data_IF_961422407796
#
_entry.id   IF_961422407796
#
_cell.length_a   1.000
_cell.length_b   1.000
_cell.length_c   1.000
_cell.angle_alpha   90.00
_cell.angle_beta   90.00
_cell.angle_gamma   90.00
#
_symmetry.space_group_name_H-M   'P 1'
#
loop_
_entity.id
_entity.type
_entity.pdbx_description
1 polymer ?
#
# COMPACT_ATOMS: atom_id res chain seq x y z
N UNK A 1 -17.92 18.70 7.48
CA UNK A 1 -17.77 17.97 6.23
C UNK A 1 -17.13 17.84 5.24
N UNK A 2 -15.95 18.79 6.50
CA UNK A 2 -14.14 17.86 5.80
C UNK A 2 -14.13 16.38 6.28
N UNK A 3 -14.42 15.87 7.49
CA UNK A 3 -14.44 14.54 8.38
C UNK A 3 -15.12 13.49 6.92
N UNK A 4 -16.51 13.64 6.43
CA UNK A 4 -16.95 12.84 5.57
C UNK A 4 -16.23 13.06 4.34
N UNK A 5 -15.54 14.06 3.56
CA UNK A 5 -14.87 14.27 2.77
C UNK A 5 -13.47 13.33 2.51
N UNK A 6 -13.04 13.67 3.82
CA UNK A 6 -11.74 12.82 4.16
C UNK A 6 -11.67 11.15 4.38
N UNK A 7 -13.27 10.55 4.74
CA UNK A 7 -13.37 9.33 4.49
C UNK A 7 -13.77 8.56 3.26
N UNK A 8 -14.36 9.68 2.62
CA UNK A 8 -14.92 8.80 1.02
C UNK A 8 -13.81 9.05 0.07
N UNK A 9 -12.71 9.85 0.55
CA UNK A 9 -11.53 9.70 -0.41
C UNK A 9 -10.67 8.59 -0.02
N UNK A 10 -10.17 7.98 1.33
CA UNK A 10 -9.77 7.16 1.86
C UNK A 10 -10.44 5.94 1.39
N UNK A 11 -12.09 6.06 1.04
CA UNK A 11 -12.35 4.66 0.50
C UNK A 11 -12.05 4.39 -0.69
N UNK A 12 -12.31 5.72 -1.36
CA UNK A 12 -12.46 5.82 -2.72
C UNK A 12 -10.59 5.02 -3.35
N UNK A 13 -9.87 5.45 -2.62
CA UNK A 13 -8.45 5.33 -2.01
C UNK A 13 -7.97 4.24 -2.16
N UNK A 14 -8.97 3.33 -1.10
CA UNK A 14 -8.86 1.77 -0.71
C UNK A 14 -9.47 0.95 -1.47
N UNK A 15 -10.34 1.06 -2.57
CA UNK A 15 -10.70 0.41 -3.52
C UNK A 15 -9.82 0.32 -4.75
N UNK A 16 -9.18 1.69 -4.73
CA UNK A 16 -8.56 2.01 -6.33
C UNK A 16 -6.93 0.93 -5.70
N UNK A 17 -6.52 1.20 -4.34
CA UNK A 17 -5.32 -0.15 -4.01
C UNK A 17 -5.25 -1.10 -4.17
N UNK A 18 -6.55 -1.63 -3.54
CA UNK A 18 -7.11 -2.87 -2.88
C UNK A 18 -7.32 -3.77 -4.44
N UNK A 19 -7.95 -3.04 -5.74
CA UNK A 19 -8.36 -3.91 -6.68
C UNK A 19 -7.18 -3.50 -7.35
N UNK A 20 -6.18 -2.77 -7.89
CA UNK A 20 -4.98 -2.71 -8.54
C UNK A 20 -4.10 -3.52 -7.57
N UNK A 21 -3.88 -3.72 -6.74
CA UNK A 21 -3.18 -5.13 -5.52
C UNK A 21 -3.48 -6.21 -5.81
N UNK A 22 -4.92 -6.10 -5.95
CA UNK A 22 -5.23 -7.26 -6.13
C UNK A 22 -5.17 -8.26 -7.46
N UNK A 23 -5.18 -7.34 -8.61
CA UNK A 23 -4.54 -7.65 -10.03
C UNK A 23 -3.35 -7.90 -10.11
N UNK A 24 -2.33 -6.99 -9.67
CA UNK A 24 -1.07 -7.39 -9.59
C UNK A 24 -0.75 -8.89 -8.77
N UNK A 25 -1.24 -9.38 -7.80
CA UNK A 25 -1.47 -10.04 -7.23
C UNK A 25 -1.87 -12.13 -8.04
N UNK A 26 -2.75 -12.03 -8.96
CA UNK A 26 -3.69 -12.42 -9.73
C UNK A 26 -2.75 -12.62 -11.12
N UNK A 27 -2.47 -11.94 -11.32
CA UNK A 27 -1.83 -11.78 -12.90
C UNK A 27 -0.49 -11.84 -12.73
N UNK A 28 0.13 -11.64 -11.78
CA UNK A 28 1.45 -12.22 -11.53
C UNK A 28 2.65 -11.67 -12.84
N UNK A 29 2.59 -10.67 -13.90
CA UNK A 29 3.26 -10.63 -14.95
C UNK A 29 4.21 -9.46 -14.46
N UNK A 30 5.53 -8.97 -14.49
CA UNK A 30 6.69 -7.90 -14.38
C UNK A 30 5.22 -6.84 -14.96
N UNK A 31 5.34 -6.92 -15.93
CA UNK A 31 5.18 -6.14 -17.59
C UNK A 31 3.86 -5.48 -17.15
N UNK A 32 2.61 -6.56 -16.51
CA UNK A 32 1.26 -5.87 -15.80
C UNK A 32 1.63 -5.19 -14.73
N UNK A 33 2.49 -5.25 -13.47
CA UNK A 33 2.77 -4.35 -12.71
C UNK A 33 3.02 -3.23 -13.01
N UNK A 34 4.10 -3.45 -13.95
CA UNK A 34 4.71 -1.65 -14.18
C UNK A 34 3.58 -0.67 -14.65
N UNK A 35 2.37 -1.45 -15.85
CA UNK A 35 1.49 -0.51 -16.17
C UNK A 35 0.29 -0.36 -15.20
N UNK A 36 0.27 -1.12 -13.99
CA UNK A 36 -0.32 -0.92 -12.60
C UNK A 36 0.28 0.31 -12.13
N UNK A 37 1.43 0.23 -12.12
CA UNK A 37 2.39 1.09 -10.99
C UNK A 37 1.84 2.49 -10.80
N UNK A 38 1.31 3.03 -11.93
CA UNK A 38 1.52 4.56 -11.60
C UNK A 38 -0.03 5.14 -10.87
N UNK A 39 -0.91 4.07 -10.98
CA UNK A 39 -1.98 3.97 -9.99
C UNK A 39 -2.31 3.36 -8.75
N UNK A 40 -1.08 1.90 -8.70
CA UNK A 40 -1.45 1.62 -7.48
C UNK A 40 -0.07 3.43 -6.48
N UNK A 41 0.87 3.35 -6.91
CA UNK A 41 1.47 4.83 -6.55
C UNK A 41 0.68 5.57 -5.96
N UNK A 42 -0.05 5.79 -6.80
CA UNK A 42 -0.47 7.81 -7.15
C UNK A 42 -2.27 7.51 -5.61
N UNK A 43 -2.80 6.84 -5.85
CA UNK A 43 -3.52 6.33 -4.82
C UNK A 43 -3.14 5.66 -3.57
N UNK A 44 -1.94 5.37 -3.56
CA UNK A 44 -1.10 4.99 -2.13
C UNK A 44 -0.95 5.95 -1.17
N UNK A 45 -0.16 7.12 -2.23
CA UNK A 45 -0.19 8.30 -1.32
C UNK A 45 -1.17 8.78 -1.00
N UNK A 46 -2.04 9.07 -1.78
CA UNK A 46 -3.55 9.45 -1.12
C UNK A 46 -4.10 8.80 0.28
N UNK A 47 -4.42 7.56 -0.21
CA UNK A 47 -4.30 6.85 1.05
C UNK A 47 -3.68 7.20 2.12
N UNK A 48 -1.79 7.36 1.75
CA UNK A 48 -1.66 7.74 3.14
C UNK A 48 -1.85 8.78 3.89
N UNK A 49 -1.85 9.78 3.14
CA UNK A 49 -2.15 11.60 3.20
C UNK A 49 -3.69 11.04 3.84
N UNK A 50 -4.77 10.31 3.41
CA UNK A 50 -6.20 10.48 3.84
C UNK A 50 -6.09 9.81 5.24
N UNK A 51 -5.47 8.34 5.28
CA UNK A 51 -5.27 7.85 6.43
C UNK A 51 -4.47 8.58 7.76
N UNK A 52 -3.81 9.75 7.24
CA UNK A 52 -3.30 10.55 8.79
C UNK A 52 -4.11 11.34 9.08
N UNK A 53 -4.87 11.62 7.92
CA UNK A 53 -6.06 12.87 8.51
C UNK A 53 -7.11 12.26 8.88
N UNK A 54 -7.57 10.74 8.32
CA UNK A 54 -8.70 10.33 8.95
C UNK A 54 -8.62 9.92 10.44
N UNK A 55 -6.95 9.28 10.74
CA UNK A 55 -6.86 9.44 12.12
C UNK A 55 -6.60 10.41 12.88
N UNK A 56 -5.97 10.98 12.74
CA UNK A 56 -6.11 13.07 13.07
C UNK A 56 -7.09 13.34 13.95
N UNK A 57 -8.04 13.31 13.04
CA UNK A 57 -9.56 13.56 12.92
C UNK A 57 -10.39 12.64 13.50
N UNK A 58 -10.45 11.20 14.33
CA UNK A 58 -10.74 10.48 14.80
C UNK A 58 -9.70 9.71 15.88
N UNK A 59 -9.12 10.23 15.96
CA UNK A 59 -8.22 9.88 17.28
C UNK A 59 -9.06 9.47 18.15
N UNK A 60 -10.10 10.09 19.23
CA UNK A 60 -10.18 9.83 20.16
C UNK A 60 -11.13 8.18 19.93
N UNK A 61 -12.05 8.20 19.04
CA UNK A 61 -12.64 7.11 18.23
C UNK A 61 -12.09 5.75 18.21
N UNK A 62 -10.67 5.91 18.18
CA UNK A 62 -9.29 4.84 17.82
C UNK A 62 -8.70 4.29 18.97
N UNK A 63 -8.60 5.26 19.88
CA UNK A 63 -8.40 4.89 20.98
C UNK A 63 -9.46 4.27 21.74
N UNK A 64 -10.68 4.41 21.98
CA UNK A 64 -11.45 3.79 22.13
C UNK A 64 -11.43 2.07 22.06
N UNK A 65 -11.16 2.17 20.72
CA UNK A 65 -11.39 0.92 20.01
C UNK A 65 -9.92 0.09 20.53
N UNK A 66 -8.46 0.86 21.26
CA UNK A 66 -7.76 0.23 21.45
C UNK A 66 -8.04 -0.22 23.30
N UNK A 67 -8.86 0.53 23.85
CA UNK A 67 -8.89 0.09 24.83
C UNK A 67 -9.81 -1.50 25.21
N UNK A 68 -10.12 -1.88 23.97
CA UNK A 68 -11.12 -3.40 23.84
C UNK A 68 -9.79 -4.37 23.69
N UNK A 69 -9.81 -5.59 24.44
CA UNK A 69 -8.92 -6.44 24.02
C UNK A 69 -9.12 -6.96 22.91
N UNK A 70 -10.15 -7.03 21.63
CA UNK A 70 -10.41 -7.19 20.55
C UNK A 70 -9.65 -6.59 19.54
N UNK A 71 -9.58 -5.43 20.12
CA UNK A 71 -8.60 -4.09 18.98
C UNK A 71 -7.30 -3.79 19.68
N UNK A 72 -6.82 -4.51 20.85
CA UNK A 72 -5.66 -4.92 20.95
C UNK A 72 -4.93 -5.87 20.21
N UNK A 73 -5.83 -7.34 20.42
CA UNK A 73 -5.47 -8.38 19.70
C UNK A 73 -5.39 -8.42 18.15
N UNK A 74 -6.25 -7.50 17.70
CA UNK A 74 -5.86 -7.12 16.14
C UNK A 74 -4.94 -6.48 15.99
N UNK A 75 -4.52 -5.54 16.34
CA UNK A 75 -3.54 -4.41 16.38
C UNK A 75 -1.82 -5.27 16.48
N UNK A 76 -2.29 -6.37 17.33
CA UNK A 76 -0.97 -7.28 17.69
C UNK A 76 -1.21 -8.03 16.73
N UNK A 77 -1.50 -8.54 16.19
CA UNK A 77 -1.58 -9.16 14.92
C UNK A 77 -0.95 -9.32 13.57
N UNK A 78 -1.85 -7.80 13.06
CA UNK A 78 -1.86 -7.49 12.38
C UNK A 78 -0.14 -6.53 12.00
N UNK A 79 0.39 -5.97 13.39
CA UNK A 79 1.62 -5.33 13.28
C UNK A 79 2.73 -6.76 13.21
N UNK A 80 2.24 -7.60 13.94
CA UNK A 80 3.70 -8.63 13.92
C UNK A 80 3.35 -9.33 12.28
N UNK A 81 2.47 -9.74 11.65
CA UNK A 81 2.30 -10.28 10.54
C UNK A 81 3.33 -9.07 9.53
N UNK A 82 3.04 -8.10 9.67
CA UNK A 82 3.43 -6.48 8.69
C UNK A 82 5.19 -6.88 9.06
N UNK A 83 5.46 -7.07 10.30
CA UNK A 83 6.99 -7.03 10.86
C UNK A 83 8.02 -8.25 10.45
N UNK A 84 7.37 -9.44 9.55
CA UNK A 84 7.22 -10.80 9.36
C UNK A 84 7.50 -10.50 7.76
N UNK A 85 6.52 -9.85 7.22
CA UNK A 85 6.56 -9.45 5.66
C UNK A 85 7.46 -8.79 5.21
N UNK A 86 7.69 -7.60 5.98
CA UNK A 86 9.10 -6.76 6.00
C UNK A 86 10.33 -7.34 5.88
N UNK A 87 10.71 -8.49 6.64
CA UNK A 87 11.77 -9.18 7.68
C UNK A 87 12.07 -10.66 6.01
N UNK A 88 11.00 -10.87 5.73
CA UNK A 88 10.81 -11.39 3.98
C UNK A 88 11.25 -10.80 3.14
N UNK A 89 11.14 -9.17 3.09
CA UNK A 89 11.20 -8.85 2.01
C UNK A 89 13.14 -8.54 2.09
N UNK A 90 13.41 -8.03 3.61
CA UNK A 90 15.06 -7.49 3.85
C UNK A 90 15.96 -8.66 3.07
N UNK A 91 15.02 -10.03 3.84
CA UNK A 91 15.93 -10.72 3.58
C UNK A 91 15.89 -11.86 2.03
N UNK A 92 14.54 -11.35 1.38
CA UNK A 92 14.76 -11.96 0.21
C UNK A 92 15.32 -10.82 -1.29
N UNK A 93 16.77 -11.02 -0.95
CA UNK A 93 17.05 -10.04 -1.88
C UNK A 93 17.25 -10.54 -3.26
N UNK A 94 17.40 -9.73 -4.38
CA UNK A 94 17.13 -10.28 -5.33
C UNK A 94 18.61 -9.90 -6.12
N UNK A 95 19.12 -11.26 -6.87
CA UNK A 95 20.43 -10.82 -7.43
C UNK A 95 21.04 -9.64 -7.96
N UNK A 96 22.02 -8.88 -7.79
CA UNK A 96 22.53 -7.23 -7.86
C UNK A 96 22.25 -7.32 -9.18
N UNK A 97 23.04 -8.29 -10.26
CA UNK A 97 23.00 -7.87 -11.79
C UNK A 97 21.26 -8.04 -12.28
N UNK A 98 20.60 -9.15 -12.06
CA UNK A 98 19.03 -8.66 -12.31
C UNK A 98 18.32 -8.00 -11.72
N UNK A 99 18.88 -7.37 -10.73
CA UNK A 99 17.87 -6.27 -10.40
C UNK A 99 18.34 -4.99 -11.31
N UNK A 100 19.62 -4.74 -11.71
CA UNK A 100 20.42 -3.50 -12.66
C UNK A 100 19.87 -3.66 -13.50
N UNK A 101 19.34 -5.09 -14.52
CA UNK A 101 18.50 -5.26 -15.49
C UNK A 101 17.50 -5.15 -15.46
N UNK A 102 16.51 -4.97 -14.18
CA UNK A 102 15.00 -4.93 -14.44
C UNK A 102 14.93 -3.35 -14.12
N UNK A 103 15.79 -2.81 -13.38
CA UNK A 103 15.42 -1.29 -12.84
C UNK A 103 15.80 -0.48 -14.54
N UNK A 104 16.96 -1.00 -15.46
CA UNK A 104 17.42 -0.50 -16.38
C UNK A 104 15.84 -0.64 -17.68
N UNK A 105 15.18 -2.00 -17.49
CA UNK A 105 14.14 -1.94 -18.48
C UNK A 105 13.15 -1.48 -17.64
N UNK A 106 12.30 -0.74 -16.84
CA UNK A 106 11.82 -0.10 -15.77
C UNK A 106 11.61 0.97 -16.31
N UNK A 107 12.79 1.58 -16.22
CA UNK A 107 13.27 3.02 -16.58
C UNK A 107 13.06 3.27 -18.19
N UNK A 108 13.29 2.19 -18.61
CA UNK A 108 13.21 2.43 -20.55
C UNK A 108 11.65 2.80 -20.31
N UNK A 109 10.89 1.69 -19.55
CA UNK A 109 9.61 1.55 -20.38
C UNK A 109 8.69 2.29 -19.42
N UNK A 110 9.07 3.19 -18.26
CA UNK A 110 8.61 4.58 -17.36
C UNK A 110 8.76 5.86 -18.15
N UNK A 111 10.21 5.53 -18.70
CA UNK A 111 10.74 7.09 -19.49
C UNK A 111 10.29 7.28 -20.85
N UNK A 112 9.70 6.54 -21.35
CA UNK A 112 8.98 6.50 -23.06
C UNK A 112 9.66 6.27 -24.14
N UNK A 113 8.58 4.63 -24.02
CA UNK A 113 8.43 3.92 -25.36
C UNK A 113 8.18 4.92 -25.90
N UNK A 114 9.01 5.50 -26.99
CA UNK A 114 8.66 6.44 -28.56
C UNK A 114 9.32 5.64 -29.04
#
# INVERSE_FOLDING_TARGET
MFRRIVALTMLVSFIAMATSGGMMFVIERPSFTIQMHPVHKLFGLLMIVTAIAHITLNFRSIQAHLKRRSGVVAISVLTAMLVLLYSVAVRNTVDPELARQMDSAAAQAEGGGK
#
